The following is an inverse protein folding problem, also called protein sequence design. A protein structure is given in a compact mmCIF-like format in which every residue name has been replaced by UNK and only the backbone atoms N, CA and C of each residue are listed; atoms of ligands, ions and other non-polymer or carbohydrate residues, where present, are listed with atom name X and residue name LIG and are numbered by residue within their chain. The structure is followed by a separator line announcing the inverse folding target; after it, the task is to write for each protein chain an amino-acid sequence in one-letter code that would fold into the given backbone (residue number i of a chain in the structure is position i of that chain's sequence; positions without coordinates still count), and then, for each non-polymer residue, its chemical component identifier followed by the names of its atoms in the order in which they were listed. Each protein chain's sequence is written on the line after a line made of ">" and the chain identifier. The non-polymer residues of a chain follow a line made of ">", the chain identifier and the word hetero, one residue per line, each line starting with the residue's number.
data_IF_512634742448
#
_entry.id   IF_512634742448
#
_cell.length_a   1.000
_cell.length_b   1.000
_cell.length_c   1.000
_cell.angle_alpha   90.00
_cell.angle_beta   90.00
_cell.angle_gamma   90.00
#
_symmetry.space_group_name_H-M   'P 1'
#
loop_
_entity.id
_entity.type
_entity.pdbx_description
1 polymer ?
#
# COMPACT_ATOMS: atom_id res chain seq x y z
N UNK A 1 -32.47 -15.16 -44.12
CA UNK A 1 -31.11 -16.18 -44.18
C UNK A 1 -31.51 -17.64 -43.83
N UNK A 2 -30.60 -18.90 -44.51
CA UNK A 2 -30.77 -19.76 -43.96
C UNK A 2 -29.84 -20.64 -42.60
N UNK A 3 -30.69 -21.80 -42.21
CA UNK A 3 -30.02 -21.99 -40.52
C UNK A 3 -28.74 -21.72 -40.77
N UNK A 4 -28.15 -22.41 -41.76
CA UNK A 4 -26.66 -22.65 -41.60
C UNK A 4 -25.97 -21.03 -41.67
N UNK A 5 -26.46 -19.82 -42.38
CA UNK A 5 -25.55 -18.82 -42.42
C UNK A 5 -26.23 -18.16 -40.54
N UNK A 6 -27.45 -18.75 -39.94
CA UNK A 6 -27.65 -17.95 -38.54
C UNK A 6 -26.56 -18.77 -37.28
N UNK A 7 -26.86 -19.85 -37.77
CA UNK A 7 -25.33 -20.89 -36.75
C UNK A 7 -24.01 -20.17 -36.88
N UNK A 8 -23.55 -20.14 -38.36
CA UNK A 8 -22.40 -19.43 -38.38
C UNK A 8 -22.01 -18.13 -37.57
N UNK A 9 -23.17 -17.33 -38.15
CA UNK A 9 -23.29 -15.94 -37.32
C UNK A 9 -22.72 -15.94 -35.54
N UNK A 10 -23.86 -17.15 -35.16
CA UNK A 10 -23.65 -17.00 -33.73
C UNK A 10 -22.12 -17.36 -33.19
N UNK A 11 -21.80 -18.73 -34.01
CA UNK A 11 -20.80 -19.05 -33.71
C UNK A 11 -19.29 -18.11 -34.01
N UNK A 12 -19.18 -17.05 -35.11
CA UNK A 12 -18.66 -16.08 -34.96
C UNK A 12 -18.73 -15.10 -33.79
N UNK A 13 -19.97 -14.53 -33.96
CA UNK A 13 -20.50 -13.82 -33.03
C UNK A 13 -19.87 -14.09 -30.98
N UNK A 14 -19.67 -15.80 -30.91
CA UNK A 14 -19.72 -16.32 -29.56
C UNK A 14 -17.84 -16.31 -29.70
N UNK A 15 -17.08 -16.47 -30.92
CA UNK A 15 -15.67 -16.45 -30.32
C UNK A 15 -15.20 -15.25 -31.09
N UNK A 16 -15.82 -14.47 -31.62
CA UNK A 16 -15.10 -12.83 -31.19
C UNK A 16 -15.30 -12.65 -29.18
N UNK A 17 -16.68 -13.09 -28.62
CA UNK A 17 -15.88 -12.82 -27.00
C UNK A 17 -15.64 -13.88 -26.52
N UNK A 18 -15.55 -15.09 -26.81
CA UNK A 18 -14.48 -15.99 -25.91
C UNK A 18 -12.94 -16.07 -26.46
N UNK A 19 -12.65 -16.00 -27.46
CA UNK A 19 -11.16 -15.78 -28.06
C UNK A 19 -10.49 -14.45 -26.85
N UNK A 20 -11.06 -13.54 -27.12
CA UNK A 20 -10.34 -12.06 -26.40
C UNK A 20 -10.46 -12.55 -24.67
N UNK A 21 -11.81 -13.05 -24.31
CA UNK A 21 -11.95 -13.53 -22.74
C UNK A 21 -11.13 -14.58 -22.78
N UNK A 22 -10.46 -15.56 -23.01
CA UNK A 22 -9.61 -16.78 -22.81
C UNK A 22 -8.13 -16.15 -23.04
N UNK A 23 -8.08 -15.65 -23.79
CA UNK A 23 -6.58 -14.69 -23.70
C UNK A 23 -6.47 -13.73 -23.07
N UNK A 24 -6.92 -12.94 -22.17
CA UNK A 24 -7.62 -11.98 -21.05
C UNK A 24 -7.46 -13.10 -19.94
N UNK A 25 -8.09 -13.78 -19.36
CA UNK A 25 -8.18 -14.83 -18.85
C UNK A 25 -6.61 -15.67 -18.78
N UNK A 26 -6.20 -16.32 -19.57
CA UNK A 26 -4.58 -16.80 -19.44
C UNK A 26 -3.73 -15.59 -19.14
N UNK A 27 -3.75 -14.71 -19.82
CA UNK A 27 -2.73 -13.70 -19.44
C UNK A 27 -2.58 -12.69 -18.33
N UNK A 28 -3.88 -12.57 -17.71
CA UNK A 28 -3.72 -11.92 -17.39
C UNK A 28 -4.36 -12.14 -15.39
N UNK A 29 -5.49 -13.54 -15.30
CA UNK A 29 -5.73 -13.60 -14.05
C UNK A 29 -5.32 -15.04 -13.62
N UNK A 30 -4.09 -15.20 -12.69
CA UNK A 30 -4.40 -16.17 -12.27
C UNK A 30 -3.12 -17.52 -12.39
N UNK A 31 -2.71 -17.46 -13.93
CA UNK A 31 -1.43 -18.18 -14.05
C UNK A 31 -0.21 -18.51 -12.88
N UNK A 32 -0.49 -19.92 -12.32
CA UNK A 32 0.65 -19.73 -11.37
C UNK A 32 1.73 -19.89 -11.97
N UNK A 33 2.92 -19.04 -11.65
CA UNK A 33 4.30 -19.25 -12.41
C UNK A 33 4.94 -20.21 -11.74
N UNK A 34 5.57 -21.12 -12.79
CA UNK A 34 6.24 -22.13 -12.03
C UNK A 34 7.75 -21.90 -11.33
N UNK A 35 8.32 -22.64 -10.52
CA UNK A 35 9.38 -22.08 -9.81
C UNK A 35 10.52 -21.42 -10.61
N UNK A 36 10.69 -22.07 -11.73
CA UNK A 36 11.84 -21.97 -12.20
C UNK A 36 11.89 -19.92 -12.83
N UNK A 37 10.17 -19.85 -12.76
CA UNK A 37 9.85 -18.32 -13.95
C UNK A 37 9.61 -17.07 -12.51
N UNK A 38 9.26 -17.76 -11.37
CA UNK A 38 9.42 -17.15 -9.98
C UNK A 38 10.72 -16.49 -10.22
N UNK A 39 11.92 -17.31 -10.11
CA UNK A 39 13.48 -17.36 -9.66
C UNK A 39 13.80 -16.61 -10.44
N UNK A 40 13.54 -16.38 -12.29
CA UNK A 40 13.73 -15.70 -13.03
C UNK A 40 13.21 -13.86 -12.94
N UNK A 41 11.96 -14.27 -12.78
CA UNK A 41 11.06 -12.43 -11.91
C UNK A 41 11.87 -11.67 -10.88
N UNK A 42 11.75 -12.49 -10.16
CA UNK A 42 12.69 -12.27 -8.86
C UNK A 42 14.22 -11.48 -9.10
N UNK A 43 14.40 -11.95 -10.26
CA UNK A 43 16.18 -10.83 -10.73
C UNK A 43 15.82 -9.90 -11.65
N UNK A 44 14.95 -9.79 -12.30
CA UNK A 44 14.46 -9.07 -13.57
C UNK A 44 14.46 -7.51 -12.79
N UNK A 45 15.79 -7.06 -12.50
CA UNK A 45 15.24 -5.50 -11.84
C UNK A 45 15.04 -4.54 -12.74
N UNK A 46 15.02 -4.75 -14.30
CA UNK A 46 14.76 -4.35 -15.54
C UNK A 46 13.55 -4.10 -15.48
N UNK A 47 12.34 -5.13 -14.92
CA UNK A 47 11.27 -5.22 -15.26
C UNK A 47 10.64 -5.55 -13.79
N UNK A 48 10.35 -4.02 -12.48
CA UNK A 48 9.67 -4.15 -11.23
C UNK A 48 8.51 -4.96 -11.46
N UNK A 49 7.77 -4.67 -11.94
CA UNK A 49 6.00 -5.33 -12.43
C UNK A 49 7.02 -6.69 -12.58
N UNK A 50 7.75 -7.67 -13.06
CA UNK A 50 7.64 -8.91 -13.03
C UNK A 50 8.34 -9.28 -11.55
N UNK A 51 9.22 -8.61 -10.65
CA UNK A 51 9.50 -8.71 -9.56
C UNK A 51 7.81 -8.58 -8.64
N UNK A 52 6.82 -7.88 -8.44
CA UNK A 52 6.07 -7.87 -7.74
C UNK A 52 5.08 -8.89 -7.77
N UNK A 53 4.72 -9.28 -9.70
CA UNK A 53 4.22 -11.13 -9.76
C UNK A 53 4.49 -12.13 -9.13
N UNK A 54 6.31 -12.04 -8.47
CA UNK A 54 6.85 -13.39 -8.12
C UNK A 54 6.25 -13.03 -6.87
N UNK A 55 6.54 -12.09 -6.16
CA UNK A 55 6.48 -11.29 -4.76
C UNK A 55 4.68 -12.24 -4.02
N UNK A 56 3.98 -11.51 -4.75
CA UNK A 56 2.81 -11.77 -4.80
C UNK A 56 2.31 -13.47 -4.69
N UNK A 57 2.92 -14.13 -5.27
CA UNK A 57 2.33 -15.46 -5.79
C UNK A 57 3.16 -16.10 -4.56
N UNK A 58 4.60 -15.82 -4.30
CA UNK A 58 5.24 -15.97 -3.38
C UNK A 58 4.53 -15.97 -1.62
N UNK A 59 3.99 -14.73 -1.78
CA UNK A 59 3.19 -14.73 -0.66
C UNK A 59 2.07 -15.72 -0.38
N UNK A 60 1.03 -15.71 -1.89
CA UNK A 60 0.30 -16.92 -1.80
C UNK A 60 0.72 -17.97 -1.49
N UNK A 61 1.88 -18.89 -1.51
CA UNK A 61 2.25 -20.17 -1.66
C UNK A 61 2.28 -19.44 -0.15
N UNK A 62 2.95 -19.21 0.60
CA UNK A 62 3.50 -18.89 2.37
C UNK A 62 1.88 -19.38 2.70
N UNK A 63 0.93 -18.64 2.20
CA UNK A 63 -0.22 -18.65 3.02
C UNK A 63 -0.81 -19.71 3.12
N UNK A 64 -0.70 -20.44 1.78
CA UNK A 64 -1.04 -21.78 1.64
C UNK A 64 -0.19 -22.70 2.00
N UNK A 65 0.58 -22.18 2.92
CA UNK A 65 1.61 -23.23 3.90
C UNK A 65 2.78 -23.80 2.85
N UNK A 66 2.86 -23.80 1.45
CA UNK A 66 3.63 -24.34 0.92
C UNK A 66 5.13 -24.23 1.15
N UNK A 67 5.65 -25.21 1.65
CA UNK A 67 6.94 -25.08 1.62
C UNK A 67 8.05 -25.12 1.04
N UNK A 68 8.11 -24.89 -0.34
CA UNK A 68 8.92 -25.16 -1.34
C UNK A 68 9.06 -23.00 -1.30
N UNK A 69 7.97 -22.50 -0.99
CA UNK A 69 8.22 -20.79 -0.82
C UNK A 69 9.53 -20.54 -0.42
N UNK A 70 10.08 -21.24 0.66
CA UNK A 70 11.30 -20.95 1.57
C UNK A 70 12.36 -20.94 0.83
N UNK A 71 12.90 -21.28 -0.86
CA UNK A 71 13.84 -21.54 -1.67
C UNK A 71 14.40 -20.07 -1.76
N UNK A 72 13.69 -19.74 -1.74
CA UNK A 72 13.04 -17.14 -1.80
C UNK A 72 13.33 -16.88 -1.19
N UNK A 73 13.27 -17.01 0.21
CA UNK A 73 13.75 -16.42 1.13
C UNK A 73 14.82 -15.57 1.34
N UNK A 74 16.01 -15.95 0.76
CA UNK A 74 17.15 -14.80 0.55
C UNK A 74 17.04 -14.22 -0.42
N UNK A 75 16.01 -13.97 -1.41
CA UNK A 75 15.52 -13.00 -2.26
C UNK A 75 15.32 -12.14 -2.06
N UNK A 76 13.75 -12.48 -1.07
CA UNK A 76 13.10 -11.53 -0.56
C UNK A 76 13.98 -10.66 0.72
N UNK A 77 14.53 -11.05 1.55
CA UNK A 77 15.58 -9.95 2.23
C UNK A 77 16.63 -9.43 1.36
N UNK A 78 16.74 -9.99 0.12
CA UNK A 78 17.50 -8.80 -1.01
C UNK A 78 16.51 -7.78 -1.38
N UNK A 79 15.66 -8.10 -1.56
CA UNK A 79 15.17 -7.17 -2.20
C UNK A 79 14.20 -6.04 -1.24
N UNK A 80 14.25 -6.11 -0.31
CA UNK A 80 14.32 -5.33 0.89
C UNK A 80 14.94 -4.16 0.89
N UNK A 81 15.95 -3.87 -0.34
CA UNK A 81 16.94 -2.51 -0.17
C UNK A 81 16.54 -2.37 -1.84
N UNK A 82 15.41 -2.94 -2.65
CA UNK A 82 15.36 -2.87 -3.99
C UNK A 82 15.07 -1.11 -4.32
N UNK A 83 15.70 -0.50 -5.34
CA UNK A 83 15.36 0.95 -5.99
C UNK A 83 13.75 1.28 -5.82
N UNK A 84 13.48 0.50 -6.24
CA UNK A 84 11.74 0.49 -6.72
C UNK A 84 10.76 0.52 -5.24
N UNK A 85 10.51 1.46 -4.97
CA UNK A 85 9.43 1.77 -3.41
C UNK A 85 8.19 0.34 -3.82
N UNK A 86 7.62 0.26 -4.87
CA UNK A 86 6.89 -0.60 -5.12
C UNK A 86 7.22 -1.97 -4.85
N UNK A 87 8.15 -2.39 -5.72
CA UNK A 87 8.76 -3.60 -4.51
C UNK A 87 8.92 -4.16 -3.53
N UNK A 88 9.64 -2.60 -2.77
CA UNK A 88 9.88 -3.24 -1.36
C UNK A 88 9.14 -2.89 -0.51
N UNK A 89 7.92 -1.98 -0.67
CA UNK A 89 6.16 -2.75 -0.46
C UNK A 89 5.74 -3.57 -0.13
N UNK A 90 5.51 -4.23 -1.25
CA UNK A 90 4.77 -5.45 -1.53
C UNK A 90 6.04 -6.62 -0.81
N UNK A 91 7.01 -6.59 -0.77
CA UNK A 91 8.42 -7.48 -0.03
C UNK A 91 7.95 -7.18 1.31
N UNK A 92 7.99 -6.24 1.98
CA UNK A 92 7.28 -6.20 3.32
C UNK A 92 6.07 -6.87 3.71
N UNK A 93 5.59 -6.97 3.15
CA UNK A 93 3.73 -7.53 3.20
C UNK A 93 4.12 -8.87 2.88
N UNK A 94 5.06 -9.66 1.92
CA UNK A 94 5.30 -10.80 2.30
C UNK A 94 6.14 -11.65 3.06
N UNK A 95 7.26 -10.92 3.51
CA UNK A 95 7.80 -11.22 4.79
C UNK A 95 7.02 -11.21 5.90
N UNK A 96 5.94 -10.65 6.25
CA UNK A 96 4.82 -10.19 7.28
C UNK A 96 4.14 -11.70 7.23
N UNK A 97 4.45 -12.69 5.84
CA UNK A 97 3.03 -13.77 5.80
C UNK A 97 3.85 -15.11 6.43
N UNK A 98 5.05 -15.04 6.82
CA UNK A 98 5.91 -16.19 7.72
C UNK A 98 6.88 -15.13 8.19
N UNK A 99 6.38 -15.44 10.12
CA UNK A 99 7.33 -15.03 11.09
C UNK A 99 8.23 -15.79 11.41
N UNK A 100 8.39 -17.04 11.29
CA UNK A 100 9.86 -18.07 10.55
C UNK A 100 10.96 -17.81 10.32
N UNK A 101 10.24 -16.98 8.46
CA UNK A 101 11.54 -16.91 7.86
C UNK A 101 12.10 -16.12 8.10
N UNK A 102 13.90 -16.84 8.01
CA UNK A 102 14.82 -16.38 8.42
C UNK A 102 15.43 -15.20 7.47
N UNK A 103 15.90 -14.26 8.67
CA UNK A 103 16.16 -12.69 8.51
C UNK A 103 15.41 -11.70 7.78
N UNK A 104 13.95 -12.37 7.92
CA UNK A 104 13.02 -11.53 7.55
C UNK A 104 12.54 -10.37 8.53
N UNK A 105 12.52 -10.58 10.22
CA UNK A 105 12.63 -9.57 11.31
C UNK A 105 13.79 -8.64 11.24
N UNK A 106 14.46 -8.93 10.88
CA UNK A 106 15.37 -8.03 10.44
C UNK A 106 15.57 -6.88 9.63
N UNK A 107 15.11 -7.58 8.22
CA UNK A 107 15.04 -6.96 7.34
C UNK A 107 13.73 -5.89 7.04
N UNK A 108 12.68 -6.50 7.71
CA UNK A 108 11.57 -5.72 8.36
C UNK A 108 11.65 -4.37 9.20
N UNK A 109 12.95 -4.34 10.36
CA UNK A 109 13.15 -3.44 11.46
C UNK A 109 13.79 -2.51 10.64
N UNK A 110 14.87 -2.81 9.63
CA UNK A 110 15.49 -1.30 9.04
C UNK A 110 14.63 -1.31 8.25
N UNK A 111 13.46 -1.62 7.23
CA UNK A 111 12.39 -1.15 6.25
C UNK A 111 11.46 -0.12 6.76
N UNK A 112 11.79 -0.12 8.98
CA UNK A 112 11.05 1.03 9.70
C UNK A 112 11.46 2.12 9.31
N UNK A 113 12.42 2.23 8.94
CA UNK A 113 13.06 4.04 8.66
C UNK A 113 13.76 4.21 6.80
N UNK A 114 13.10 3.34 6.15
CA UNK A 114 12.64 3.55 4.52
C UNK A 114 12.20 4.85 4.13
N UNK A 115 12.35 5.37 3.47
CA UNK A 115 12.04 7.02 2.89
C UNK A 115 10.86 6.63 2.59
N UNK A 116 9.51 5.70 1.91
CA UNK A 116 8.66 5.66 1.67
C UNK A 116 7.69 5.50 3.19
N UNK A 117 6.55 6.09 3.09
CA UNK A 117 6.01 5.96 4.27
C UNK A 117 4.98 4.16 4.18
N UNK A 118 4.47 4.12 2.42
CA UNK A 118 4.20 2.72 2.74
C UNK A 118 4.99 1.96 2.55
N UNK A 119 5.93 1.71 2.57
CA UNK A 119 7.07 0.60 3.10
C UNK A 119 7.24 0.70 4.81
N UNK A 120 7.27 1.41 5.05
CA UNK A 120 7.34 1.91 7.04
C UNK A 120 5.78 1.32 7.31
N UNK A 121 4.87 1.94 6.30
CA UNK A 121 3.60 1.40 7.11
C UNK A 121 3.90 -0.75 6.82
N UNK A 122 3.57 -0.85 6.14
CA UNK A 122 3.84 -2.35 5.80
C UNK A 122 4.63 -3.01 6.52
N UNK A 123 6.19 -2.34 6.59
CA UNK A 123 6.80 -3.07 7.61
C UNK A 123 6.49 -3.29 9.08
N UNK A 124 5.97 -2.15 9.09
CA UNK A 124 5.29 -1.99 11.12
C UNK A 124 3.95 -3.37 10.91
N UNK A 125 3.27 -2.95 10.19
CA UNK A 125 1.99 -3.86 9.99
C UNK A 125 2.60 -5.44 10.44
N UNK A 126 3.29 -5.85 9.05
CA UNK A 126 4.07 -7.07 9.27
C UNK A 126 4.96 -7.30 10.48
N UNK A 127 6.14 -6.86 11.06
CA UNK A 127 6.40 -6.70 12.34
C UNK A 127 5.16 -6.87 13.64
N UNK A 128 4.13 -6.39 13.82
CA UNK A 128 2.84 -6.92 14.71
C UNK A 128 2.54 -8.17 14.74
N UNK A 129 3.33 -9.15 13.19
CA UNK A 129 2.83 -10.36 13.07
C UNK A 129 3.73 -11.00 13.95
N UNK A 130 4.88 -10.69 14.23
CA UNK A 130 6.16 -11.27 15.07
C UNK A 130 5.97 -11.43 16.24
N UNK A 131 6.31 -12.25 17.22
CA UNK A 131 6.65 -12.91 18.78
C UNK A 131 8.34 -13.32 19.07
N UNK A 132 8.35 -12.34 20.42
CA UNK A 132 9.67 -12.87 20.83
C UNK A 132 9.46 -14.07 21.51
N UNK A 133 10.88 -14.09 21.55
CA UNK A 133 10.95 -15.72 22.58
C UNK A 133 9.64 -16.05 23.77
N UNK A 134 9.26 -14.52 24.26
CA UNK A 134 8.25 -14.46 25.26
C UNK A 134 6.75 -14.70 25.13
N UNK A 135 6.79 -15.06 23.92
CA UNK A 135 5.49 -15.05 23.46
C UNK A 135 4.94 -13.37 22.84
N UNK A 136 5.56 -12.57 23.06
CA UNK A 136 5.15 -11.45 22.97
C UNK A 136 4.65 -10.84 21.66
N UNK A 137 4.03 -9.95 21.22
CA UNK A 137 4.14 -9.15 19.76
C UNK A 137 5.17 -8.02 19.73
N UNK A 138 5.63 -8.18 18.86
CA UNK A 138 7.19 -6.88 18.15
C UNK A 138 6.04 -5.38 18.05
N UNK A 139 6.63 -4.91 19.14
CA UNK A 139 5.78 -3.35 19.23
C UNK A 139 7.02 -2.36 18.21
N UNK A 140 8.07 -2.49 17.60
CA UNK A 140 9.48 -1.87 17.05
C UNK A 140 8.17 -0.75 15.92
N UNK A 141 7.27 -1.53 15.36
CA UNK A 141 6.97 -0.37 14.49
C UNK A 141 5.67 -0.09 15.14
N UNK A 142 5.08 0.49 16.20
CA UNK A 142 3.84 0.57 16.67
C UNK A 142 4.04 2.64 16.67
N UNK A 143 4.94 3.12 16.61
CA UNK A 143 4.79 4.15 16.01
C UNK A 143 4.91 4.82 14.40
N UNK A 144 5.31 4.15 13.49
CA UNK A 144 4.68 4.34 11.89
C UNK A 144 3.26 3.63 11.91
N UNK A 145 2.64 2.84 12.39
CA UNK A 145 1.24 2.41 12.59
C UNK A 145 0.57 3.01 12.76
N UNK A 146 0.98 4.29 14.27
CA UNK A 146 -0.01 5.27 14.77
C UNK A 146 0.28 6.07 13.86
N UNK A 147 1.20 6.14 12.77
CA UNK A 147 1.19 7.52 11.75
C UNK A 147 0.37 7.25 10.35
N UNK A 148 0.10 5.91 10.56
CA UNK A 148 -0.94 5.44 9.53
C UNK A 148 -2.39 5.96 9.42
N UNK A 149 -2.92 6.50 10.92
CA UNK A 149 -3.66 7.11 11.07
C UNK A 149 -3.90 8.28 11.09
N UNK A 150 -2.65 9.06 10.61
CA UNK A 150 -2.98 10.60 10.50
C UNK A 150 -3.01 10.86 9.44
N UNK A 151 -3.54 12.13 8.44
CA UNK A 151 -2.90 12.80 7.47
C UNK A 151 -2.01 13.20 6.92
N UNK A 152 -1.53 12.94 5.70
CA UNK A 152 -0.42 13.11 5.19
C UNK A 152 -0.25 14.39 4.46
N UNK A 153 0.72 14.78 4.59
CA UNK A 153 1.17 16.71 3.90
C UNK A 153 2.21 16.32 2.92
N UNK A 154 1.63 17.18 1.74
CA UNK A 154 1.91 16.93 0.12
C UNK A 154 2.43 17.97 -0.04
N UNK A 155 3.47 17.93 -0.26
CA UNK A 155 4.75 18.99 -0.08
C UNK A 155 5.27 19.46 -1.52
N UNK A 156 5.04 21.08 -2.34
CA UNK A 156 5.71 21.42 -3.13
C UNK A 156 7.50 21.10 -3.69
N UNK A 157 7.77 20.03 -4.49
CA UNK A 157 8.94 19.32 -4.61
C UNK A 157 9.98 20.35 -5.19
N UNK A 158 9.38 21.61 -5.66
CA UNK A 158 10.24 23.23 -5.96
C UNK A 158 9.67 24.09 -6.16
N UNK A 159 9.67 25.41 -6.34
CA UNK A 159 9.58 26.48 -6.60
C UNK A 159 8.58 26.51 -8.02
N UNK A 160 7.24 27.15 -8.26
CA UNK A 160 6.80 27.18 -9.32
C UNK A 160 5.52 27.73 -9.12
N UNK A 161 4.74 27.69 -10.02
CA UNK A 161 3.39 28.18 -10.77
C UNK A 161 2.49 26.96 -10.61
N UNK A 162 1.32 26.27 -9.33
CA UNK A 162 0.18 26.00 -9.76
C UNK A 162 -0.60 25.97 -10.92
N UNK A 163 -0.45 24.91 -12.01
CA UNK A 163 -1.59 25.07 -13.08
C UNK A 163 -2.61 23.99 -12.83
N UNK A 164 -2.57 23.46 -11.98
CA UNK A 164 -4.21 22.53 -11.81
C UNK A 164 -3.76 21.56 -10.03
N UNK A 165 -4.92 21.80 -10.14
CA UNK A 165 -5.61 20.62 -8.28
C UNK A 165 -6.20 20.04 -8.69
N UNK A 166 -6.44 18.60 -7.40
CA UNK A 166 -7.54 17.73 -7.28
C UNK A 166 -8.41 19.08 -6.50
N UNK A 167 -9.93 18.09 -6.47
CA UNK A 167 -10.62 18.71 -5.79
C UNK A 167 -10.40 18.23 -4.28
N UNK A 168 -10.93 18.50 -3.55
CA UNK A 168 -11.39 18.33 -1.48
C UNK A 168 -12.39 17.56 -1.63
N UNK A 169 -12.25 16.04 -0.94
CA UNK A 169 -13.88 15.26 -1.04
C UNK A 169 -13.25 14.01 -2.11
N UNK A 170 -12.07 14.36 -3.00
CA UNK A 170 -12.03 13.26 -4.27
C UNK A 170 -11.21 12.38 -3.33
N UNK A 171 -11.58 11.11 -3.88
CA UNK A 171 -11.14 9.58 -3.63
C UNK A 171 -9.54 10.06 -4.49
N UNK A 172 -8.32 9.93 -3.68
CA UNK A 172 -6.95 9.55 -5.01
C UNK A 172 -6.24 8.11 -4.07
N UNK A 173 -6.05 7.37 -5.22
CA UNK A 173 -5.20 6.85 -5.05
C UNK A 173 -3.36 6.71 -5.04
N UNK A 174 -2.59 6.51 -4.19
CA UNK A 174 -1.53 5.65 -4.43
C UNK A 174 -0.70 6.53 -5.75
N UNK A 175 0.02 7.64 -6.23
CA UNK A 175 0.94 7.69 -7.33
C UNK A 175 0.08 8.83 -7.80
N UNK A 176 -2.04 8.89 -7.81
CA UNK A 176 -2.83 10.10 -8.00
C UNK A 176 -2.24 11.22 -7.84
N UNK A 177 -2.09 12.39 -8.92
CA UNK A 177 -1.87 13.65 -8.92
C UNK A 177 -3.15 14.06 -8.28
N UNK A 178 -2.59 14.90 -7.92
CA UNK A 178 -2.63 15.66 -6.41
C UNK A 178 -2.95 17.30 -7.04
N UNK A 179 -1.63 17.85 -7.80
CA UNK A 179 -1.43 19.09 -8.27
C UNK A 179 -0.33 19.03 -9.79
N UNK A 180 -0.64 19.56 -10.64
CA UNK A 180 0.45 20.17 -11.43
C UNK A 180 1.64 21.68 -11.10
N UNK A 181 2.33 21.79 -11.56
CA UNK A 181 3.35 22.51 -10.99
C UNK A 181 4.56 23.08 -12.27
N UNK A 182 4.28 24.22 -12.70
CA UNK A 182 5.03 24.72 -13.71
C UNK A 182 6.48 25.14 -13.11
N UNK A 183 7.50 24.49 -13.39
CA UNK A 183 8.72 25.25 -12.51
C UNK A 183 9.20 26.86 -13.01
N UNK A 184 9.53 27.79 -11.59
CA UNK A 184 10.40 28.92 -12.05
C UNK A 184 11.47 28.94 -12.55
N UNK A 185 11.37 28.65 -13.86
CA UNK A 185 12.90 28.60 -14.55
C UNK A 185 13.00 29.96 -15.55
N UNK A 186 13.96 30.15 -15.47
CA UNK A 186 14.12 31.80 -16.73
C UNK A 186 13.64 31.26 -17.89
N UNK A 187 13.98 29.83 -18.40
CA UNK A 187 13.83 29.54 -20.06
C UNK A 187 12.28 29.60 -20.16
N UNK A 188 11.17 29.29 -19.16
CA UNK A 188 10.20 28.52 -19.63
C UNK A 188 9.99 27.38 -20.53
N UNK A 189 11.24 26.64 -20.53
CA UNK A 189 10.77 25.02 -21.32
C UNK A 189 10.55 23.89 -20.46
N UNK A 190 10.75 23.93 -19.42
CA UNK A 190 10.56 22.44 -18.56
C UNK A 190 8.84 22.16 -18.21
N UNK A 191 8.60 20.81 -18.60
CA UNK A 191 7.54 20.15 -18.68
C UNK A 191 7.09 20.46 -17.03
N UNK A 192 5.65 20.53 -17.22
CA UNK A 192 5.08 20.62 -15.70
C UNK A 192 5.04 19.57 -15.04
N UNK A 193 5.51 19.43 -13.37
CA UNK A 193 5.76 18.43 -12.58
C UNK A 193 4.40 17.76 -11.91
N UNK A 194 3.91 16.82 -11.81
CA UNK A 194 2.87 15.86 -11.74
C UNK A 194 3.55 15.99 -9.74
N UNK A 195 2.60 16.25 -9.20
CA UNK A 195 2.95 16.43 -7.56
C UNK A 195 1.62 15.03 -7.31
N UNK A 196 2.45 14.12 -6.92
CA UNK A 196 1.57 13.05 -6.58
C UNK A 196 1.10 12.22 -5.18
N UNK A 197 0.39 11.93 -5.05
CA UNK A 197 -0.36 11.02 -3.55
C UNK A 197 0.92 10.54 -3.25
N UNK A 198 1.56 10.46 -1.83
CA UNK A 198 2.12 9.24 -1.04
C UNK A 198 1.35 8.10 -0.72
N UNK A 199 -0.20 8.28 -0.87
CA UNK A 199 -0.83 7.45 0.43
C UNK A 199 -2.13 6.81 -0.95
N UNK A 200 -2.88 6.48 -0.98
CA UNK A 200 -4.49 5.93 -1.06
C UNK A 200 -5.31 6.54 0.00
N UNK A 201 -6.30 7.20 -0.94
CA UNK A 201 -7.47 8.03 0.51
C UNK A 201 -7.85 9.21 0.09
N UNK A 202 -8.15 10.20 0.73
CA UNK A 202 -9.17 11.49 0.31
C UNK A 202 -8.52 12.72 0.32
N UNK A 203 -9.06 13.46 -0.39
CA UNK A 203 -8.16 15.35 -0.49
C UNK A 203 -9.15 16.19 0.91
N UNK A 204 -8.58 15.98 1.89
CA UNK A 204 -9.09 16.82 3.02
C UNK A 204 -8.79 18.08 2.41
N UNK A 205 -7.71 18.24 2.67
CA UNK A 205 -7.66 20.40 2.00
C UNK A 205 -6.36 20.22 0.54
N UNK A 206 -7.03 21.29 0.29
CA UNK A 206 -6.08 21.83 -0.49
C UNK A 206 -5.41 23.53 -0.45
N UNK A 207 -4.28 23.52 0.13
CA UNK A 207 -3.79 24.19 0.47
C UNK A 207 -3.41 25.92 0.04
N UNK A 208 -3.54 25.48 -1.74
CA UNK A 208 -3.35 26.14 -3.12
C UNK A 208 -4.16 26.52 -3.94
N UNK A 209 -4.85 27.56 -4.83
CA UNK A 209 -4.89 27.55 -5.56
C UNK A 209 -4.29 27.22 -7.05
N UNK A 210 -5.32 26.95 -8.11
CA UNK A 210 -4.61 26.92 -9.68
C UNK A 210 -4.22 28.63 -10.20
N UNK A 211 -2.85 28.73 -10.47
CA UNK A 211 -2.67 30.20 -10.54
C UNK A 211 -1.45 30.83 -9.32
N UNK A 212 -1.20 30.00 -8.19
CA UNK A 212 -1.01 30.58 -7.41
C UNK A 212 0.70 29.99 -7.75
N UNK A 213 1.60 31.43 -7.13
CA UNK A 213 3.26 30.80 -6.96
C UNK A 213 3.76 30.22 -5.42
N UNK A 214 3.84 28.79 -5.68
CA UNK A 214 4.78 28.15 -4.61
C UNK A 214 6.10 28.01 -4.42
N UNK A 215 6.64 27.94 -2.85
CA UNK A 215 8.14 27.84 -2.64
C UNK A 215 7.96 26.12 -2.56
N UNK A 216 9.84 25.78 -2.79
CA UNK A 216 9.66 24.62 -2.42
C UNK A 216 9.54 23.90 -0.62
N UNK A 217 9.08 22.73 -0.91
CA UNK A 217 8.17 22.74 0.50
C UNK A 217 7.36 23.50 1.16
N UNK A 218 6.28 24.24 0.35
CA UNK A 218 5.02 24.57 0.64
C UNK A 218 3.78 23.69 0.50
N UNK A 219 3.36 23.49 1.52
CA UNK A 219 1.71 22.51 1.42
C UNK A 219 0.90 23.33 0.16
N UNK A 220 1.01 21.69 -0.12
CA UNK A 220 -0.01 21.92 -1.94
C UNK A 220 -1.63 21.09 -1.08
N UNK A 221 -1.52 20.37 -0.36
CA UNK A 221 -2.68 19.41 0.24
C UNK A 221 -2.60 18.69 1.23
N UNK A 222 -3.32 18.62 2.02
CA UNK A 222 -3.44 17.17 3.06
C UNK A 222 -4.44 15.85 2.74
N UNK A 223 -3.99 14.57 2.54
CA UNK A 223 -4.68 13.62 2.41
C UNK A 223 -5.16 12.88 3.58
N UNK A 224 -6.23 12.32 4.02
CA UNK A 224 -6.99 11.93 4.93
C UNK A 224 -6.23 10.41 4.31
N UNK A 225 -5.95 9.32 4.97
CA UNK A 225 -6.07 8.04 5.04
C UNK A 225 -6.47 7.53 4.38
N UNK A 226 -6.98 6.19 3.59
CA UNK A 226 -8.01 5.31 3.58
C UNK A 226 -8.26 4.46 4.09
N UNK A 227 -9.59 3.94 3.70
CA UNK A 227 -10.21 3.22 4.76
C UNK A 227 -9.86 1.71 4.96
N UNK A 228 -8.42 1.45 4.41
CA UNK A 228 -7.80 0.44 4.32
C UNK A 228 -7.39 0.16 5.28
N UNK A 229 -6.18 1.01 4.49
CA UNK A 229 -4.82 2.06 5.38
C UNK A 229 -5.07 1.87 6.69
N UNK A 230 -6.38 2.60 7.32
CA UNK A 230 -7.16 2.96 8.17
C UNK A 230 -6.66 1.17 9.07
N UNK A 231 -8.28 0.88 9.00
CA UNK A 231 -8.55 -0.85 9.10
C UNK A 231 -7.23 -1.79 9.50
N UNK A 232 -6.31 -1.63 8.91
CA UNK A 232 -4.89 -2.59 8.90
C UNK A 232 -4.68 -1.75 10.20
N UNK A 233 -4.17 -0.63 9.92
CA UNK A 233 -3.84 -0.16 11.30
C UNK A 233 -4.19 -0.39 12.22
N UNK A 234 -5.29 -0.35 12.94
CA UNK A 234 -6.27 -0.63 13.68
C UNK A 234 -6.50 -2.48 14.35
N UNK A 235 -6.29 -2.78 13.31
CA UNK A 235 -5.89 -4.58 13.50
C UNK A 235 -4.67 -4.72 14.07
N UNK A 236 -3.64 -4.09 13.85
CA UNK A 236 -2.44 -3.90 14.62
C UNK A 236 -2.43 -3.66 15.97
N UNK A 237 -2.92 -2.30 16.03
CA UNK A 237 -3.09 -2.09 17.16
C UNK A 237 -3.90 -2.64 18.29
N UNK A 238 -4.93 -3.34 17.86
CA UNK A 238 -5.73 -4.52 18.96
C UNK A 238 -4.10 -5.24 18.87
N UNK A 239 -3.40 -5.55 18.17
CA UNK A 239 -2.77 -6.49 18.55
C UNK A 239 -1.53 -6.00 19.72
N UNK A 240 -0.86 -4.99 19.25
CA UNK A 240 -0.07 -4.03 20.28
C UNK A 240 0.11 -2.54 20.86
N UNK A 241 -0.76 -1.64 20.06
CA UNK A 241 -1.63 -0.73 20.95
C UNK A 241 -1.30 -0.83 22.24
N UNK A 242 -1.09 0.44 22.78
CA UNK A 242 -0.75 1.14 24.29
C UNK A 242 -1.73 2.14 24.57
N UNK A 243 -2.03 2.38 25.64
CA UNK A 243 -2.84 3.57 26.19
C UNK A 243 -2.38 5.06 25.67
N UNK A 244 -1.07 5.41 25.29
CA UNK A 244 -0.91 6.71 24.80
C UNK A 244 -1.19 6.54 22.91
N UNK A 245 -1.69 5.52 22.67
CA UNK A 245 -2.26 5.93 20.79
C UNK A 245 -3.73 5.48 21.30
N UNK A 246 -4.35 5.91 22.23
CA UNK A 246 -5.83 6.01 21.99
C UNK A 246 -6.43 7.23 21.39
N UNK A 247 -5.55 8.47 21.85
CA UNK A 247 -6.01 9.65 21.28
C UNK A 247 -5.85 9.41 19.69
N UNK A 248 -5.17 8.83 18.66
CA UNK A 248 -4.90 8.33 17.50
C UNK A 248 -6.02 7.78 17.19
N UNK A 249 -6.67 6.53 17.63
CA UNK A 249 -8.29 5.60 17.71
C UNK A 249 -9.59 6.44 17.88
N UNK A 250 -9.49 6.90 18.94
CA UNK A 250 -10.86 8.02 18.67
C UNK A 250 -11.32 8.83 18.12
N UNK A 251 -10.99 9.54 16.75
CA UNK A 251 -11.32 9.82 16.01
C UNK A 251 -12.34 9.20 14.98
N UNK A 252 -11.99 7.89 15.02
CA UNK A 252 -12.50 6.48 14.16
C UNK A 252 -13.74 5.89 14.82
N UNK A 253 -13.81 6.18 16.20
CA UNK A 253 -15.00 5.62 16.77
C UNK A 253 -16.41 6.36 16.53
N UNK A 254 -16.40 7.51 16.10
CA UNK A 254 -17.26 8.51 15.85
C UNK A 254 -18.50 7.87 15.38
N UNK A 255 -19.63 7.49 15.44
CA UNK A 255 -20.42 7.39 13.76
C UNK A 255 -20.53 8.72 13.12
N UNK A 256 -20.26 8.59 11.86
CA UNK A 256 -19.60 9.28 10.98
C UNK A 256 -20.33 8.58 9.24
N UNK A 257 -20.94 9.61 8.57
CA UNK A 257 -20.77 8.52 6.78
C UNK A 257 -19.71 8.77 6.42
N UNK A 258 -18.61 9.46 6.94
CA UNK A 258 -17.74 9.39 6.04
C UNK A 258 -16.64 8.23 7.02
N UNK A 259 -17.27 7.63 8.14
CA UNK A 259 -16.03 6.30 8.78
C UNK A 259 -17.31 5.11 8.35
N UNK A 260 -16.52 4.11 7.22
CA UNK A 260 -17.53 3.04 7.12
C UNK A 260 -17.17 2.03 8.40
N UNK A 261 -18.32 1.30 8.78
CA UNK A 261 -18.87 0.62 10.16
C UNK A 261 -17.93 -0.31 10.57
N UNK A 262 -16.56 -0.79 8.82
CA UNK A 262 -16.15 -2.03 9.93
C UNK A 262 -14.55 -1.51 9.99
N UNK A 263 -14.80 0.14 9.97
CA UNK A 263 -13.39 0.67 10.25
C UNK A 263 -13.63 0.67 11.96
N UNK A 264 -15.08 1.79 11.94
CA UNK A 264 -15.47 2.23 13.11
C UNK A 264 -15.63 1.24 14.32
N UNK A 265 -15.94 -0.21 14.10
CA UNK A 265 -16.04 -1.68 14.77
C UNK A 265 -14.80 -1.82 14.97
N UNK A 266 -13.62 -2.21 14.21
CA UNK A 266 -12.77 -2.18 14.54
C UNK A 266 -11.65 -1.37 15.45
N UNK A 267 -11.65 -0.13 15.30
CA UNK A 267 -11.52 1.04 16.11
C UNK A 267 -11.62 0.90 17.23
N UNK A 268 -12.84 0.21 18.27
CA UNK A 268 -13.96 0.15 18.83
C UNK A 268 -12.98 -1.17 19.89
N UNK A 269 -12.94 -2.43 19.41
CA UNK A 269 -11.94 -3.46 19.77
C UNK A 269 -10.57 -2.96 19.80
N UNK A 270 -10.00 -2.15 19.27
CA UNK A 270 -8.98 -1.75 19.20
C UNK A 270 -8.73 -1.07 20.83
N UNK A 271 -9.51 -0.25 20.87
CA UNK A 271 -9.52 1.05 21.54
C UNK A 271 -9.90 -0.55 23.51
N UNK A 272 -10.96 -1.31 23.10
CA UNK A 272 -11.27 -1.95 24.35
C UNK A 272 -9.71 -2.90 25.09
N UNK A 273 -9.44 -3.64 23.62
CA UNK A 273 -8.31 -4.52 23.51
C UNK A 273 -6.77 -3.36 24.17
N UNK A 274 -6.88 -2.07 23.91
CA UNK A 274 -5.96 -1.41 25.20
C UNK A 274 -5.94 -0.89 26.02
N UNK A 275 -7.12 -0.90 26.33
CA UNK A 275 -8.15 -0.25 27.77
C UNK A 275 -7.59 -1.55 28.79
N UNK A 276 -7.94 -2.65 28.59
CA UNK A 276 -7.58 -4.00 28.89
C UNK A 276 -6.39 -4.29 29.28
N UNK A 277 -5.79 -4.83 28.40
CA UNK A 277 -4.02 -4.48 28.73
C UNK A 277 -3.21 -3.53 29.49
N UNK A 278 -3.85 -2.22 29.62
CA UNK A 278 -3.74 -0.94 30.73
C UNK A 278 -4.15 -1.86 31.85
N UNK A 279 -5.25 -2.24 32.15
CA UNK A 279 -5.40 -2.37 33.56
C UNK A 279 -5.04 -4.14 33.93
N UNK A 280 -4.77 -4.50 33.34
CA UNK A 280 -3.96 -5.99 33.84
C UNK A 280 -2.20 -5.49 33.68
N UNK A 281 -1.95 -4.49 34.17
CA UNK A 281 -0.57 -4.32 34.25
C UNK A 281 -0.46 -3.77 35.75
N UNK A 282 0.06 -4.03 36.57
CA UNK A 282 0.23 -3.82 37.90
C UNK A 282 0.95 -2.26 38.22
#
# INVERSE_FOLDING_TARGET
>A
MSTRTRLLFYLTAWLIVLLPFLFWWNTWFGRQLPDQQITEYLRDDKRPRHIQHALVQIGERIMHHDLRAAQWYPELVRLATHPVEEVRNTDAWVMGQDTAGPGFHEALLKMLQDSSTMVRGNAALSLALFRDASGSRDASGRPQIVALLQPVHVLAPGAGRVTDTARVGTAIHQGGIVAKLQPATPSGALAAIEIRSPISGRIHLISTSTGATVAAGAEIATIDPGDEQVWEAMRALYLIGRAEDLPAIRPYERESRDIPDRVREQALLADQAIRSRASAQP
#
